data_IF_441841248816
#
_entry.id   IF_441841248816
#
_cell.length_a   1.000
_cell.length_b   1.000
_cell.length_c   1.000
_cell.angle_alpha   90.00
_cell.angle_beta   90.00
_cell.angle_gamma   90.00
#
_symmetry.space_group_name_H-M   'P 1'
#
loop_
_entity.id
_entity.type
_entity.pdbx_description
1 polymer ?
#
# COMPACT_ATOMS: atom_id res chain seq x y z
N UNK A 1 34.54 -17.56 -13.80
CA UNK A 1 33.54 -15.95 -13.56
C UNK A 1 33.60 -15.51 -14.76
N UNK A 2 34.62 -15.33 -15.44
CA UNK A 2 34.88 -14.63 -16.66
C UNK A 2 33.73 -14.26 -17.51
N UNK A 3 33.04 -15.48 -17.73
CA UNK A 3 32.24 -15.70 -19.22
C UNK A 3 31.12 -14.97 -18.90
N UNK A 4 30.27 -14.61 -17.30
CA UNK A 4 29.19 -13.76 -17.67
C UNK A 4 29.26 -12.30 -17.67
N UNK A 5 30.95 -11.90 -17.15
CA UNK A 5 30.90 -10.28 -17.76
C UNK A 5 30.71 -9.83 -18.74
N UNK A 6 31.73 -10.73 -19.82
CA UNK A 6 31.65 -10.33 -21.13
C UNK A 6 29.99 -10.51 -21.66
N UNK A 7 29.85 -11.33 -21.31
CA UNK A 7 28.36 -11.17 -21.91
C UNK A 7 27.15 -10.20 -21.78
N UNK A 8 27.49 -9.41 -20.50
CA UNK A 8 26.90 -8.12 -20.48
C UNK A 8 27.38 -7.32 -21.35
N UNK A 9 28.79 -6.74 -20.93
CA UNK A 9 29.42 -6.00 -21.37
C UNK A 9 29.43 -5.66 -23.22
N UNK A 10 29.28 -7.31 -23.62
CA UNK A 10 29.02 -7.24 -25.58
C UNK A 10 27.76 -6.71 -25.63
N UNK A 11 26.71 -6.79 -24.76
CA UNK A 11 25.23 -5.93 -24.80
C UNK A 11 25.14 -4.51 -24.70
N UNK A 12 26.14 -4.17 -24.01
CA UNK A 12 26.32 -3.05 -23.86
C UNK A 12 26.59 -2.23 -25.18
N UNK A 13 27.29 -2.45 -25.89
CA UNK A 13 28.15 -1.58 -27.13
C UNK A 13 27.23 -1.90 -28.12
N UNK A 14 26.33 -2.67 -28.07
CA UNK A 14 24.75 -3.15 -29.41
C UNK A 14 23.94 -1.73 -29.74
N UNK A 15 23.85 -1.02 -28.35
CA UNK A 15 22.35 -0.25 -28.60
C UNK A 15 23.28 0.87 -28.66
N UNK A 16 23.89 1.34 -28.80
CA UNK A 16 24.54 2.73 -29.02
C UNK A 16 24.33 3.69 -27.86
N UNK A 17 24.15 3.67 -26.77
CA UNK A 17 23.84 3.92 -25.72
C UNK A 17 24.61 4.11 -24.40
N UNK A 18 25.81 3.57 -24.84
CA UNK A 18 27.00 3.82 -23.87
C UNK A 18 27.33 5.12 -22.96
N UNK A 19 26.88 6.22 -23.36
CA UNK A 19 26.96 7.69 -22.57
C UNK A 19 25.90 7.41 -21.95
N UNK A 20 24.40 6.91 -21.77
CA UNK A 20 23.72 6.94 -21.11
C UNK A 20 23.98 6.19 -20.33
N UNK A 21 24.61 4.82 -20.06
CA UNK A 21 24.67 3.87 -19.11
C UNK A 21 25.80 4.30 -18.17
N UNK A 22 26.90 5.04 -18.47
CA UNK A 22 28.19 5.79 -18.01
C UNK A 22 27.33 6.77 -17.29
N UNK A 23 26.65 7.48 -17.69
CA UNK A 23 25.82 8.81 -16.53
C UNK A 23 24.82 7.98 -15.92
N UNK A 24 24.41 6.84 -16.11
CA UNK A 24 23.06 6.13 -15.18
C UNK A 24 23.88 5.02 -14.04
N UNK A 25 25.41 4.73 -14.46
CA UNK A 25 26.08 4.17 -13.40
C UNK A 25 26.66 5.42 -12.38
N UNK A 26 27.35 6.42 -13.16
CA UNK A 26 27.89 7.48 -12.11
C UNK A 26 26.48 8.38 -11.02
N UNK A 27 25.50 8.30 -11.59
CA UNK A 27 24.12 9.03 -11.02
C UNK A 27 23.60 7.41 -10.12
N UNK A 28 23.87 6.64 -10.16
CA UNK A 28 23.19 5.63 -9.64
C UNK A 28 22.53 5.95 -8.53
N UNK A 29 23.52 6.05 -7.29
CA UNK A 29 22.77 6.32 -6.01
C UNK A 29 21.74 7.85 -5.51
N UNK A 30 22.00 8.60 -6.90
CA UNK A 30 21.09 9.65 -7.40
C UNK A 30 19.88 9.96 -8.00
N UNK A 31 19.88 8.56 -8.74
CA UNK A 31 18.62 8.20 -9.13
C UNK A 31 17.38 6.99 -8.57
N UNK A 32 18.17 6.80 -7.14
CA UNK A 32 17.79 6.00 -6.30
C UNK A 32 16.12 6.23 -6.13
N UNK A 33 15.51 7.84 -6.08
CA UNK A 33 14.06 7.79 -5.99
C UNK A 33 13.16 7.36 -6.84
N UNK A 34 13.94 7.95 -8.45
CA UNK A 34 13.42 7.73 -9.70
C UNK A 34 12.95 6.21 -10.04
N UNK A 35 13.79 5.31 -9.67
CA UNK A 35 13.28 3.71 -9.90
C UNK A 35 12.87 3.22 -8.91
N UNK A 36 13.21 3.54 -7.61
CA UNK A 36 12.47 3.12 -6.66
C UNK A 36 10.75 3.29 -6.65
N UNK A 37 10.61 4.73 -7.07
CA UNK A 37 8.96 5.06 -7.55
C UNK A 37 8.55 3.73 -8.37
N UNK A 38 9.61 3.89 -9.73
CA UNK A 38 9.18 2.96 -11.19
C UNK A 38 9.05 1.19 -9.90
N UNK A 39 9.23 0.79 -9.12
CA UNK A 39 9.61 -0.24 -8.46
C UNK A 39 8.38 -0.45 -8.07
N UNK A 40 8.33 0.44 -7.27
CA UNK A 40 6.83 0.47 -5.94
C UNK A 40 5.63 0.89 -6.79
N UNK A 41 5.78 1.25 -8.03
CA UNK A 41 4.49 1.31 -9.22
C UNK A 41 4.38 -0.15 -9.53
N UNK A 42 4.89 -1.13 -9.78
CA UNK A 42 4.47 -2.07 -10.18
C UNK A 42 4.37 -2.97 -9.34
N UNK A 43 4.67 -3.26 -7.66
CA UNK A 43 4.18 -4.15 -6.78
C UNK A 43 3.21 -3.75 -6.50
N UNK A 44 2.51 -5.30 -6.56
CA UNK A 44 1.06 -5.41 -6.56
C UNK A 44 1.09 -5.06 -5.23
N UNK A 45 0.07 -3.83 -4.90
CA UNK A 45 -0.33 -3.39 -3.55
C UNK A 45 -0.84 -4.37 -3.08
N UNK A 46 -0.38 -5.88 -2.47
CA UNK A 46 -1.53 -6.62 -1.80
C UNK A 46 -2.35 -5.78 -0.99
N UNK A 47 -3.67 -5.89 -1.47
CA UNK A 47 -4.70 -5.01 -1.02
C UNK A 47 -5.10 -5.21 0.17
N UNK A 48 -3.48 -5.15 1.45
CA UNK A 48 -3.73 -5.18 2.67
C UNK A 48 -4.64 -4.20 2.99
N UNK A 49 -5.27 -3.09 2.35
CA UNK A 49 -6.10 -1.99 2.77
C UNK A 49 -7.59 -2.73 2.98
N UNK A 50 -7.82 -3.60 1.92
CA UNK A 50 -9.07 -4.67 2.35
C UNK A 50 -9.10 -5.80 3.59
N UNK A 51 -7.62 -6.53 3.58
CA UNK A 51 -7.45 -7.04 4.76
C UNK A 51 -7.66 -6.17 6.03
N UNK A 52 -6.65 -5.73 6.20
CA UNK A 52 -6.52 -4.59 7.49
C UNK A 52 -7.92 -4.05 7.81
N UNK A 53 -8.51 -3.58 6.77
CA UNK A 53 -9.92 -2.88 6.87
C UNK A 53 -11.08 -4.17 7.80
N UNK A 54 -10.78 -5.47 7.31
CA UNK A 54 -11.78 -6.59 7.50
C UNK A 54 -11.25 -6.91 8.41
N UNK A 55 -9.78 -7.00 9.22
CA UNK A 55 -9.48 -7.38 10.34
C UNK A 55 -9.47 -6.43 11.41
N UNK A 56 -9.47 -4.86 11.62
CA UNK A 56 -9.82 -4.14 11.90
C UNK A 56 -11.55 -4.15 12.20
N UNK A 57 -12.04 -4.05 11.22
CA UNK A 57 -13.47 -4.46 11.62
C UNK A 57 -14.23 -5.52 12.57
N UNK A 58 -13.57 -6.96 12.61
CA UNK A 58 -13.52 -8.02 13.18
C UNK A 58 -13.25 -8.17 14.58
N UNK A 59 -12.07 -7.34 14.86
CA UNK A 59 -11.21 -6.88 16.24
C UNK A 59 -12.59 -6.46 16.87
N UNK A 60 -12.66 -4.95 16.60
CA UNK A 60 -13.93 -4.22 17.12
C UNK A 60 -14.93 -5.22 17.37
N UNK A 61 -15.63 -5.64 16.26
CA UNK A 61 -16.62 -6.98 16.75
C UNK A 61 -16.52 -8.03 17.83
N UNK A 62 -15.34 -8.70 17.81
CA UNK A 62 -15.38 -9.46 18.92
C UNK A 62 -14.96 -8.70 20.43
N UNK A 63 -14.48 -7.70 20.79
CA UNK A 63 -14.64 -6.82 21.40
C UNK A 63 -16.12 -6.42 21.91
N UNK A 64 -17.20 -6.16 20.98
CA UNK A 64 -18.79 -5.74 21.44
C UNK A 64 -19.12 -6.94 21.41
N UNK A 65 -18.79 -8.21 21.27
CA UNK A 65 -19.52 -9.66 21.40
C UNK A 65 -19.07 -10.16 22.67
N UNK A 66 -19.99 -10.75 23.54
CA UNK A 66 -19.52 -11.71 24.77
C UNK A 66 -20.23 -12.86 24.65
N UNK A 67 -19.78 -14.03 25.38
CA UNK A 67 -20.14 -15.31 25.14
C UNK A 67 -21.23 -15.80 25.26
N UNK A 68 -22.09 -14.59 26.05
CA UNK A 68 -23.34 -14.58 26.88
C UNK A 68 -24.01 -14.20 26.45
N UNK A 69 -24.25 -13.61 25.04
CA UNK A 69 -25.01 -12.68 24.36
C UNK A 69 -26.01 -13.66 23.23
N UNK A 70 -26.97 -13.45 22.81
CA UNK A 70 -27.67 -14.18 21.91
C UNK A 70 -27.26 -13.99 20.51
N UNK A 71 -27.22 -14.83 19.45
CA UNK A 71 -26.85 -14.57 17.98
C UNK A 71 -27.61 -13.40 17.15
N UNK A 72 -29.31 -12.87 18.13
CA UNK A 72 -29.97 -11.94 17.49
C UNK A 72 -28.90 -10.54 18.38
N UNK A 73 -28.34 -10.72 19.24
CA UNK A 73 -27.46 -9.27 19.93
C UNK A 73 -26.65 -9.15 19.30
N UNK A 74 -25.82 -10.47 19.26
CA UNK A 74 -24.15 -10.26 18.55
C UNK A 74 -24.72 -9.48 16.48
N UNK A 75 -25.60 -10.22 16.10
CA UNK A 75 -25.93 -9.52 15.13
C UNK A 75 -26.30 -7.76 15.25
N UNK A 76 -27.34 -7.96 15.69
CA UNK A 76 -27.11 -5.93 16.34
C UNK A 76 -25.82 -5.37 16.95
N UNK A 77 -25.67 -5.51 17.58
CA UNK A 77 -23.61 -5.39 17.85
C UNK A 77 -23.26 -4.83 16.40
N UNK A 78 -22.86 -6.01 15.39
CA UNK A 78 -22.21 -5.97 14.53
C UNK A 78 -22.95 -5.10 13.29
N UNK A 79 -24.45 -4.48 13.73
CA UNK A 79 -25.03 -3.53 12.68
C UNK A 79 -24.74 -2.58 13.60
N UNK A 80 -25.16 -2.42 14.47
CA UNK A 80 -24.62 -1.05 15.26
C UNK A 80 -23.03 -0.44 15.01
N UNK A 81 -22.11 -0.94 15.02
CA UNK A 81 -20.49 -0.99 15.08
C UNK A 81 -20.61 -0.72 13.39
N UNK A 82 -21.31 -1.04 11.97
CA UNK A 82 -21.63 -0.98 10.80
C UNK A 82 -22.29 1.04 11.10
N UNK A 83 -23.44 1.38 11.33
CA UNK A 83 -23.58 1.95 11.75
C UNK A 83 -22.77 3.64 12.35
N UNK A 84 -21.84 3.35 13.21
CA UNK A 84 -21.29 4.21 13.97
C UNK A 84 -19.98 4.42 13.26
N UNK A 85 -19.48 3.52 12.36
CA UNK A 85 -18.26 3.77 10.99
C UNK A 85 -18.61 4.78 10.11
N UNK A 86 -19.78 4.50 9.41
CA UNK A 86 -20.25 5.46 9.15
C UNK A 86 -20.66 6.67 9.26
N UNK A 87 -20.93 6.87 10.18
CA UNK A 87 -21.01 8.07 10.97
C UNK A 87 -19.89 8.90 11.13
N UNK A 88 -18.86 8.00 11.84
CA UNK A 88 -17.54 8.95 11.54
C UNK A 88 -16.48 9.20 10.71
N UNK A 89 -17.07 8.12 9.81
CA UNK A 89 -16.58 8.86 8.24
C UNK A 89 -17.35 10.13 7.80
N UNK A 90 -18.41 10.02 7.88
CA UNK A 90 -19.08 11.43 7.53
C UNK A 90 -18.64 12.57 8.18
N UNK A 91 -18.69 11.81 9.56
CA UNK A 91 -18.45 13.51 10.65
C UNK A 91 -16.72 14.22 10.14
N UNK A 92 -16.12 13.09 9.69
CA UNK A 92 -14.60 13.33 9.76
C UNK A 92 -14.32 13.94 8.72
N UNK A 93 -15.19 14.34 7.44
CA UNK A 93 -14.54 14.52 6.28
C UNK A 93 -15.85 15.98 6.39
N UNK A 94 -17.20 16.13 6.98
CA UNK A 94 -17.94 17.19 7.07
C UNK A 94 -16.76 18.71 7.75
N UNK A 95 -16.01 17.95 8.81
CA UNK A 95 -15.01 18.72 10.02
C UNK A 95 -13.97 19.07 9.19
N UNK A 96 -13.04 18.37 8.37
CA UNK A 96 -12.02 18.85 7.14
C UNK A 96 -12.49 19.82 6.38
N UNK A 97 -13.98 19.89 5.99
CA UNK A 97 -14.46 21.26 5.37
C UNK A 97 -14.50 22.43 5.94
N UNK A 98 -14.56 22.01 6.96
CA UNK A 98 -15.07 23.22 7.87
C UNK A 98 -13.37 24.36 8.69
N UNK A 99 -12.65 23.16 8.85
CA UNK A 99 -11.69 23.63 8.93
C UNK A 99 -10.21 24.36 7.92
N UNK A 100 -11.09 23.89 6.54
CA UNK A 100 -10.39 24.46 5.26
C UNK A 100 -10.48 25.76 5.02
N UNK A 101 -11.06 26.81 5.80
CA UNK A 101 -11.20 28.37 5.53
C UNK A 101 -10.15 29.20 6.75
#
# INVERSE_FOLDING_TARGET
>A
MQARLTRVYIRRDRIGNSGFFTYFEKNWHNCQERWIMHHRADLPHFRNHTNNQLEGFLEKLKDGVDGSMSMAQCVKSGFDLRVENEYNYRHSRIVQFVNSN
#
